data_IF_497573745090
#
_entry.id   IF_497573745090
#
_cell.length_a   1.000
_cell.length_b   1.000
_cell.length_c   1.000
_cell.angle_alpha   90.00
_cell.angle_beta   90.00
_cell.angle_gamma   90.00
#
_symmetry.space_group_name_H-M   'P 1'
#
loop_
_entity.id
_entity.type
_entity.pdbx_description
1 polymer ?
#
# COMPACT_ATOMS: atom_id res chain seq x y z
N UNK A 1 15.05 -31.81 8.28
CA UNK A 1 15.51 -31.02 7.30
C UNK A 1 16.17 -30.12 8.43
N UNK A 2 17.10 -29.55 8.80
CA UNK A 2 17.31 -28.97 9.42
C UNK A 2 17.55 -27.56 9.46
N UNK A 3 16.91 -26.68 10.24
CA UNK A 3 16.35 -24.90 9.69
C UNK A 3 17.33 -24.32 9.96
N UNK A 4 18.05 -23.60 9.62
CA UNK A 4 18.99 -23.10 9.71
C UNK A 4 19.16 -22.37 10.88
N UNK A 5 20.11 -21.75 11.45
CA UNK A 5 19.94 -21.08 12.60
C UNK A 5 18.81 -19.40 12.32
N UNK A 6 19.41 -18.93 10.96
CA UNK A 6 18.45 -17.70 11.03
C UNK A 6 16.68 -18.00 10.84
N UNK A 7 16.37 -18.95 10.21
CA UNK A 7 15.31 -19.68 10.06
C UNK A 7 14.58 -20.46 11.83
N UNK A 8 15.29 -20.53 12.60
CA UNK A 8 14.65 -20.92 14.06
C UNK A 8 14.68 -19.74 14.51
N UNK A 9 15.60 -18.28 14.43
CA UNK A 9 15.31 -17.53 15.22
C UNK A 9 13.83 -16.44 14.45
N UNK A 10 13.84 -16.71 13.77
CA UNK A 10 12.90 -16.45 12.22
C UNK A 10 11.42 -16.65 12.94
N UNK A 11 11.39 -17.88 13.51
CA UNK A 11 9.86 -18.46 14.12
C UNK A 11 9.64 -18.21 15.36
N UNK A 12 10.99 -18.15 15.93
CA UNK A 12 10.84 -17.13 17.32
C UNK A 12 10.23 -16.51 17.42
N UNK A 13 10.79 -15.51 16.24
CA UNK A 13 10.13 -14.36 16.41
C UNK A 13 8.82 -14.29 15.81
N UNK A 14 8.22 -15.07 15.20
CA UNK A 14 6.75 -14.95 14.74
C UNK A 14 5.69 -15.75 16.17
N UNK A 15 6.45 -16.93 16.78
CA UNK A 15 6.22 -17.19 18.27
C UNK A 15 5.72 -15.99 19.03
N UNK A 16 5.99 -15.11 19.17
CA UNK A 16 6.16 -13.62 19.82
C UNK A 16 5.22 -12.41 19.07
N UNK A 17 4.91 -12.44 17.79
CA UNK A 17 4.72 -11.37 17.15
C UNK A 17 3.24 -11.57 17.23
N UNK A 18 2.51 -10.30 17.33
CA UNK A 18 2.41 -9.50 17.82
C UNK A 18 2.89 -8.87 19.23
N UNK A 19 2.78 -9.97 20.19
CA UNK A 19 2.36 -9.23 21.89
C UNK A 19 3.19 -9.23 22.06
N UNK A 20 4.34 -10.17 21.77
CA UNK A 20 5.73 -10.31 23.10
C UNK A 20 6.88 -9.27 21.94
N UNK A 21 6.81 -7.60 21.53
CA UNK A 21 7.57 -7.24 20.58
C UNK A 21 8.75 -7.22 20.67
N UNK A 22 9.46 -7.17 21.83
CA UNK A 22 10.90 -6.72 21.91
C UNK A 22 11.65 -8.22 21.95
N UNK A 23 10.89 -9.32 22.42
CA UNK A 23 11.40 -10.42 21.82
C UNK A 23 11.71 -11.04 20.52
N UNK A 24 10.45 -10.11 20.08
CA UNK A 24 10.26 -10.70 18.62
C UNK A 24 11.48 -9.64 17.61
N UNK A 25 11.73 -8.53 18.26
CA UNK A 25 12.56 -7.98 17.53
C UNK A 25 13.92 -8.34 17.58
N UNK A 26 14.50 -8.78 18.88
CA UNK A 26 15.62 -9.50 19.14
C UNK A 26 15.71 -10.59 18.17
N UNK A 27 14.66 -11.60 18.18
CA UNK A 27 14.42 -12.96 17.92
C UNK A 27 14.85 -12.60 16.16
N UNK A 28 14.40 -11.56 15.42
CA UNK A 28 14.48 -10.75 14.12
C UNK A 28 16.07 -10.51 13.76
N UNK A 29 16.46 -9.75 14.66
CA UNK A 29 17.82 -9.27 14.58
C UNK A 29 18.67 -10.55 14.81
N UNK A 30 18.91 -11.29 15.39
CA UNK A 30 19.49 -12.55 15.52
C UNK A 30 19.22 -13.32 14.08
N UNK A 31 18.16 -13.50 13.21
CA UNK A 31 17.58 -13.91 12.42
C UNK A 31 18.33 -13.70 11.24
N UNK A 32 18.42 -12.17 11.39
CA UNK A 32 19.13 -11.33 9.95
C UNK A 32 20.86 -11.50 9.91
N UNK A 33 21.40 -11.37 11.45
CA UNK A 33 22.63 -11.81 11.86
C UNK A 33 23.27 -12.80 11.31
N UNK A 34 22.53 -14.24 10.80
CA UNK A 34 22.68 -15.09 10.66
C UNK A 34 22.62 -15.11 8.75
N UNK A 35 21.36 -14.74 8.74
CA UNK A 35 21.22 -14.14 7.25
C UNK A 35 20.66 -13.06 7.20
N UNK A 36 21.23 -12.16 6.49
CA UNK A 36 21.01 -10.74 6.06
C UNK A 36 20.04 -10.29 4.96
N UNK A 37 19.94 -11.29 3.95
CA UNK A 37 18.91 -11.63 3.17
C UNK A 37 17.63 -12.20 3.58
N UNK A 38 17.48 -12.66 4.51
CA UNK A 38 16.01 -13.94 5.08
C UNK A 38 14.58 -13.04 4.94
N UNK A 39 13.96 -13.17 3.69
CA UNK A 39 13.25 -12.50 3.41
C UNK A 39 11.80 -12.37 4.21
N UNK A 40 11.50 -13.34 4.90
CA UNK A 40 10.44 -13.59 6.21
C UNK A 40 10.67 -12.11 7.50
N UNK A 41 12.01 -12.55 7.74
CA UNK A 41 12.70 -11.85 9.00
C UNK A 41 13.05 -10.18 8.33
N UNK A 42 13.24 -9.91 7.20
CA UNK A 42 13.09 -8.73 6.71
C UNK A 42 11.94 -7.99 6.43
N UNK A 43 10.94 -8.53 5.79
CA UNK A 43 9.14 -8.57 5.96
C UNK A 43 8.57 -8.01 6.89
N UNK A 44 9.29 -9.12 8.10
CA UNK A 44 8.28 -8.89 9.52
C UNK A 44 8.65 -7.60 10.07
N UNK A 45 10.27 -7.18 10.04
CA UNK A 45 10.98 -6.32 10.71
C UNK A 45 10.65 -4.95 9.66
N UNK A 46 9.68 -4.48 8.94
CA UNK A 46 9.46 -4.01 7.99
C UNK A 46 7.93 -4.04 8.39
N UNK A 47 7.42 -4.67 8.67
CA UNK A 47 5.99 -4.49 9.24
C UNK A 47 5.67 -3.79 10.52
N UNK A 48 6.91 -4.18 11.66
CA UNK A 48 6.95 -3.62 12.44
C UNK A 48 7.38 -2.48 12.56
N UNK A 49 8.41 -1.74 11.92
CA UNK A 49 8.45 -0.43 11.90
C UNK A 49 7.35 0.01 11.18
N UNK A 50 6.30 -0.59 9.73
CA UNK A 50 5.38 0.30 9.18
C UNK A 50 4.42 0.62 10.02
N UNK A 51 3.78 -0.93 11.23
CA UNK A 51 2.00 -1.16 11.46
C UNK A 51 2.42 -0.70 13.11
N UNK A 52 3.51 -0.97 13.92
CA UNK A 52 3.44 -0.66 15.27
C UNK A 52 3.98 0.84 15.43
N UNK A 53 5.25 0.94 14.93
CA UNK A 53 5.98 2.13 15.27
C UNK A 53 5.52 3.32 14.25
N UNK A 54 5.17 3.64 13.31
CA UNK A 54 4.21 3.85 12.31
C UNK A 54 5.98 4.66 11.48
N UNK A 55 6.78 4.40 11.52
CA UNK A 55 8.17 4.86 11.15
C UNK A 55 7.95 4.26 9.58
N UNK A 56 7.77 4.61 8.41
CA UNK A 56 7.08 4.45 7.19
C UNK A 56 8.70 4.24 5.93
N UNK A 57 9.67 5.31 7.09
CA UNK A 57 10.99 5.53 6.38
C UNK A 57 12.06 4.24 6.49
N UNK A 58 11.69 3.85 7.70
CA UNK A 58 12.58 2.58 7.76
C UNK A 58 11.70 1.34 7.07
N UNK A 59 11.02 1.21 7.99
CA UNK A 59 10.23 0.41 7.55
C UNK A 59 10.55 0.09 5.47
N UNK A 60 10.03 1.18 4.98
CA UNK A 60 10.44 1.18 3.52
C UNK A 60 11.59 0.43 2.88
N UNK A 61 12.97 0.43 3.78
CA UNK A 61 14.21 0.17 3.68
C UNK A 61 14.24 -1.38 3.87
N UNK A 62 13.93 -1.64 4.66
CA UNK A 62 13.30 -3.39 4.92
C UNK A 62 12.33 -3.98 3.92
N UNK A 63 11.27 -3.42 3.77
CA UNK A 63 10.30 -4.20 2.76
C UNK A 63 10.87 -4.32 1.50
N UNK A 64 12.08 -3.45 0.65
CA UNK A 64 12.30 -3.30 0.14
C UNK A 64 13.60 -3.90 -0.58
N UNK A 65 14.12 -4.75 1.10
CA UNK A 65 14.92 -5.67 1.05
C UNK A 65 14.78 -6.95 1.14
N UNK A 66 13.57 -7.25 1.73
CA UNK A 66 12.47 -7.98 1.87
C UNK A 66 12.17 -8.66 0.25
N UNK A 67 11.70 -7.76 -0.41
CA UNK A 67 11.33 -8.13 -1.61
C UNK A 67 12.29 -7.93 -2.85
N UNK A 68 13.48 -7.54 -2.68
CA UNK A 68 14.36 -8.15 -3.58
C UNK A 68 15.29 -9.62 -3.08
N UNK A 69 15.01 -9.67 -1.89
CA UNK A 69 15.44 -11.28 -1.72
C UNK A 69 14.67 -12.22 -1.90
N UNK A 70 12.92 -11.91 -1.84
CA UNK A 70 12.09 -13.02 -2.71
C UNK A 70 10.93 -12.11 -3.59
N UNK A 71 11.42 -11.67 -5.05
CA UNK A 71 10.44 -10.77 -5.73
C UNK A 71 9.74 -11.08 -6.19
N UNK A 72 8.69 -12.52 -6.15
CA UNK A 72 7.56 -13.32 -6.69
C UNK A 72 7.04 -13.01 -5.40
N UNK A 73 7.06 -12.60 -3.82
CA UNK A 73 6.27 -12.37 -3.27
C UNK A 73 4.98 -11.96 -3.41
N UNK A 74 3.66 -12.41 -3.29
CA UNK A 74 2.93 -11.21 -3.73
C UNK A 74 2.97 -10.51 -2.11
N UNK A 75 2.58 -11.32 -1.25
CA UNK A 75 2.57 -10.39 0.34
C UNK A 75 3.63 -9.40 0.31
N UNK A 76 4.69 -9.20 0.25
CA UNK A 76 6.06 -8.59 0.52
C UNK A 76 5.69 -7.48 -0.81
N UNK A 77 5.24 -7.57 -2.00
CA UNK A 77 4.88 -6.75 -2.87
C UNK A 77 3.87 -6.20 -2.54
N UNK A 78 2.56 -6.55 -1.95
CA UNK A 78 1.68 -5.17 -1.20
C UNK A 78 1.87 -4.54 -0.49
N UNK A 79 2.58 -4.63 0.42
CA UNK A 79 2.70 -4.47 1.67
C UNK A 79 4.27 -3.37 1.29
N UNK A 80 4.82 -3.68 0.96
CA UNK A 80 5.78 -2.59 -0.06
C UNK A 80 5.32 -1.61 -0.44
N UNK A 81 4.08 -1.82 -1.87
CA UNK A 81 2.97 -0.91 -2.46
C UNK A 81 2.54 0.06 -1.43
N UNK A 82 1.69 -0.54 -0.44
CA UNK A 82 1.32 0.61 0.48
C UNK A 82 2.08 1.42 1.39
N UNK A 83 3.31 1.07 1.52
CA UNK A 83 4.05 1.75 2.61
C UNK A 83 5.21 2.58 1.36
N UNK A 84 5.34 2.48 0.20
CA UNK A 84 5.62 3.28 -1.36
C UNK A 84 4.11 4.57 -1.51
N UNK A 85 2.90 4.25 -1.12
CA UNK A 85 1.98 4.78 -1.58
C UNK A 85 1.49 5.73 -0.26
N UNK A 86 2.04 5.48 0.87
CA UNK A 86 2.20 6.69 2.06
C UNK A 86 2.95 7.33 2.21
N UNK A 87 4.24 6.68 2.06
CA UNK A 87 5.73 7.42 1.55
C UNK A 87 5.81 8.74 0.34
N UNK A 88 4.56 8.48 -0.51
CA UNK A 88 4.51 9.32 -1.99
C UNK A 88 5.67 8.68 -2.91
N UNK A 89 6.19 7.64 -2.87
CA UNK A 89 6.71 7.73 -3.89
C UNK A 89 5.89 6.64 -5.66
N UNK A 90 5.29 7.30 -5.93
CA UNK A 90 4.14 7.18 -6.18
C UNK A 90 5.07 6.31 -7.80
N UNK A 91 5.98 6.76 -8.41
CA UNK A 91 6.39 6.51 -9.51
C UNK A 91 6.98 5.12 -9.21
N UNK A 92 7.57 4.74 -8.20
CA UNK A 92 7.68 3.38 -7.65
C UNK A 92 6.69 2.56 -7.30
N UNK A 93 5.88 3.28 -6.84
CA UNK A 93 4.49 2.38 -6.65
C UNK A 93 4.13 1.92 -8.40
N UNK A 94 3.73 2.79 -9.05
CA UNK A 94 3.50 1.98 -10.55
C UNK A 94 4.35 1.33 -10.75
N UNK A 95 5.51 1.34 -11.29
CA UNK A 95 6.46 0.54 -11.24
C UNK A 95 6.48 -1.27 -10.75
N UNK A 96 6.34 -0.96 -9.43
CA UNK A 96 6.20 -2.49 -8.61
C UNK A 96 4.17 -2.53 -9.06
N UNK A 97 3.34 -1.89 -8.85
CA UNK A 97 2.13 -2.39 -9.92
C UNK A 97 1.88 -3.35 -10.64
N UNK A 98 2.75 -2.56 -11.74
CA UNK A 98 3.02 -3.37 -13.20
C UNK A 98 3.81 -4.64 -12.97
N UNK A 99 4.81 -4.76 -12.23
CA UNK A 99 5.56 -6.01 -12.07
C UNK A 99 4.64 -6.94 -11.18
N UNK A 100 4.02 -6.48 -10.30
CA UNK A 100 3.19 -7.91 -9.79
C UNK A 100 2.12 -8.04 -10.62
N UNK A 101 1.70 -7.51 -11.45
CA UNK A 101 0.58 -7.69 -12.31
C UNK A 101 1.15 -8.77 -12.98
N UNK A 102 2.27 -8.56 -13.73
CA UNK A 102 3.47 -9.27 -14.96
C UNK A 102 3.57 -10.73 -14.27
N UNK A 103 3.65 -11.41 -13.08
CA UNK A 103 3.35 -13.15 -12.84
C UNK A 103 2.76 -13.23 -12.24
N UNK A 104 1.68 -12.89 -11.92
CA UNK A 104 0.68 -13.08 -10.51
C UNK A 104 -0.74 -13.31 -11.34
N UNK A 105 -1.32 -14.41 -10.97
CA UNK A 105 -2.52 -15.04 -11.46
C UNK A 105 -3.29 -15.14 -10.80
N UNK A 106 -3.34 -15.27 -9.34
CA UNK A 106 -3.89 -15.28 -8.03
C UNK A 106 -3.89 -14.35 -7.02
N UNK A 107 -4.86 -13.86 -6.76
CA UNK A 107 -4.83 -13.00 -5.13
C UNK A 107 -4.92 -11.21 -6.60
N UNK A 108 -5.29 -11.12 -7.48
CA UNK A 108 -5.18 -9.80 -8.49
C UNK A 108 -6.22 -8.91 -7.82
N UNK A 109 -7.10 -9.47 -7.11
CA UNK A 109 -7.78 -8.18 -6.35
C UNK A 109 -7.31 -7.50 -5.09
N UNK A 110 -5.94 -8.16 -4.37
CA UNK A 110 -5.21 -7.73 -3.43
C UNK A 110 -4.44 -6.21 -4.18
N UNK A 111 -3.69 -6.50 -5.43
CA UNK A 111 -3.33 -5.71 -6.35
C UNK A 111 -4.29 -4.62 -7.04
N UNK A 112 -5.69 -4.68 -6.97
CA UNK A 112 -6.65 -3.29 -7.67
C UNK A 112 -6.41 -2.96 -6.30
N UNK A 113 -7.24 -3.12 -5.23
CA UNK A 113 -7.32 -2.56 -3.52
C UNK A 113 -5.98 -1.88 -3.92
N UNK A 114 -4.73 -2.08 -3.57
CA UNK A 114 -3.46 -0.92 -3.81
C UNK A 114 -3.19 -0.35 -4.66
N UNK A 115 -3.81 -0.44 -6.16
CA UNK A 115 -3.57 0.70 -7.33
C UNK A 115 -5.15 1.37 -6.69
N UNK A 116 -6.06 0.87 -6.57
CA UNK A 116 -7.37 2.16 -6.00
C UNK A 116 -6.90 2.92 -5.00
N UNK A 117 -5.76 2.80 -3.89
CA UNK A 117 -5.54 3.38 -2.78
C UNK A 117 -4.82 4.17 -3.37
N UNK A 118 -3.62 4.00 -4.33
CA UNK A 118 -2.38 5.01 -5.13
C UNK A 118 -3.23 6.05 -5.89
N UNK A 119 -4.24 5.39 -6.67
CA UNK A 119 -4.73 6.57 -7.34
C UNK A 119 -5.73 7.64 -6.58
N UNK A 120 -6.16 6.76 -5.51
CA UNK A 120 -6.53 7.65 -4.53
C UNK A 120 -5.73 8.87 -3.75
N UNK A 121 -4.56 8.74 -3.01
CA UNK A 121 -3.16 9.24 -3.01
C UNK A 121 -2.94 10.29 -4.11
N UNK A 122 -3.02 10.16 -5.58
CA UNK A 122 -3.10 10.73 -6.49
C UNK A 122 -3.98 11.47 -6.80
N UNK A 123 -5.12 11.54 -5.73
CA UNK A 123 -5.94 12.32 -6.11
C UNK A 123 -6.49 12.29 -7.61
N UNK A 124 -6.75 11.34 -8.62
CA UNK A 124 -6.99 10.45 -9.30
C UNK A 124 -8.53 9.59 -8.59
N UNK A 125 -9.57 10.15 -8.34
CA UNK A 125 -10.49 9.24 -7.90
C UNK A 125 -11.28 8.37 -8.62
N UNK A 126 -11.48 9.00 -9.94
CA UNK A 126 -11.91 8.07 -11.28
C UNK A 126 -11.26 7.03 -11.03
N UNK A 127 -9.83 6.77 -11.43
CA UNK A 127 -9.50 5.85 -11.58
C UNK A 127 -9.45 4.63 -10.20
N UNK A 128 -8.98 5.73 -9.11
CA UNK A 128 -9.25 4.68 -7.83
C UNK A 128 -10.78 3.93 -7.64
N UNK A 129 -11.62 4.70 -7.99
CA UNK A 129 -12.88 4.05 -8.15
C UNK A 129 -12.97 2.67 -9.10
N UNK A 130 -12.25 2.92 -10.11
CA UNK A 130 -12.49 2.06 -11.13
C UNK A 130 -11.88 0.07 -10.89
N UNK A 131 -10.13 0.96 -10.29
CA UNK A 131 -9.69 -0.15 -9.51
C UNK A 131 -10.62 -1.01 -8.51
N UNK A 132 -11.13 0.10 -7.36
CA UNK A 132 -11.57 -0.30 -6.63
C UNK A 132 -12.89 -1.63 -7.17
N UNK A 133 -13.47 -1.09 -8.10
CA UNK A 133 -14.96 -1.95 -8.58
C UNK A 133 -14.12 -3.38 -9.52
N UNK A 134 -12.41 -3.47 -9.87
CA UNK A 134 -12.13 -4.58 -10.43
C UNK A 134 -11.90 -5.24 -8.75
N UNK A 135 -11.10 -4.66 -8.21
CA UNK A 135 -11.14 -5.59 -6.73
C UNK A 135 -12.43 -5.98 -6.23
N UNK A 136 -13.17 -5.81 -6.62
CA UNK A 136 -14.28 -6.43 -5.99
C UNK A 136 -14.67 -7.34 -6.61
N UNK A 137 -14.91 -7.33 -7.86
CA UNK A 137 -14.57 -8.22 -9.04
C UNK A 137 -14.55 -10.07 -8.74
N UNK A 138 -12.99 -9.65 -8.42
CA UNK A 138 -12.46 -10.90 -7.95
C UNK A 138 -12.08 -11.15 -6.16
N UNK A 139 -13.49 -10.39 -5.76
CA UNK A 139 -13.14 -10.74 -4.09
C UNK A 139 -14.56 -11.63 -3.80
N UNK A 140 -14.34 -12.93 -3.18
CA UNK A 140 -14.80 -14.18 -2.62
C UNK A 140 -15.23 -13.97 -1.23
N UNK A 141 -15.03 -13.11 -0.59
CA UNK A 141 -15.48 -13.29 0.94
C UNK A 141 -16.32 -11.74 1.20
N UNK A 142 -17.31 -12.14 1.99
CA UNK A 142 -18.27 -10.94 2.70
C UNK A 142 -17.60 -9.76 3.18
N UNK A 143 -16.51 -10.53 3.98
CA UNK A 143 -15.61 -8.65 4.94
C UNK A 143 -14.88 -8.22 3.79
N UNK A 144 -14.42 -8.63 2.82
CA UNK A 144 -13.29 -7.72 1.90
C UNK A 144 -14.87 -6.86 0.86
N UNK A 145 -15.62 -7.59 0.47
CA UNK A 145 -16.42 -6.78 -0.46
C UNK A 145 -17.43 -5.91 0.73
N UNK A 146 -17.44 -6.52 1.49
CA UNK A 146 -18.14 -4.94 2.53
C UNK A 146 -17.07 -4.09 3.01
N UNK A 147 -15.89 -4.37 2.90
CA UNK A 147 -14.70 -3.55 3.32
C UNK A 147 -14.34 -2.42 2.03
N UNK A 148 -14.60 -2.78 0.68
CA UNK A 148 -14.68 -2.63 -0.20
C UNK A 148 -15.66 -1.51 -0.99
N UNK A 149 -16.92 -1.66 -0.44
CA UNK A 149 -17.73 -0.97 -0.45
C UNK A 149 -17.80 0.39 0.19
N UNK A 150 -17.43 0.48 1.65
CA UNK A 150 -17.07 1.37 2.35
C UNK A 150 -15.95 2.35 1.35
N UNK A 151 -14.73 1.71 0.66
CA UNK A 151 -13.86 2.61 0.00
C UNK A 151 -14.53 3.22 -1.08
N UNK A 152 -15.02 2.51 -2.15
CA UNK A 152 -15.85 3.19 -2.79
C UNK A 152 -16.38 4.24 -2.40
N UNK A 153 -17.56 3.74 -1.52
CA UNK A 153 -18.47 5.54 -0.73
C UNK A 153 -17.37 6.63 -0.58
N UNK A 154 -16.70 6.01 0.53
CA UNK A 154 -15.54 7.40 0.29
C UNK A 154 -14.79 8.27 -0.45
N UNK A 155 -14.09 7.28 -1.69
CA UNK A 155 -13.51 7.66 -2.74
C UNK A 155 -14.64 8.26 -3.58
N UNK A 156 -16.45 8.18 -4.06
CA UNK A 156 -17.31 8.86 -4.80
C UNK A 156 -17.46 9.71 -3.50
N UNK A 157 -17.32 9.81 -2.48
CA UNK A 157 -17.65 11.46 -1.66
C UNK A 157 -16.83 12.40 -1.79
N UNK A 158 -15.17 11.85 -2.20
CA UNK A 158 -13.93 12.70 -2.44
C UNK A 158 -14.20 13.06 -3.97
N UNK A 159 -14.47 12.24 -5.10
CA UNK A 159 -15.21 12.90 -6.65
C UNK A 159 -16.02 13.53 -6.32
N UNK A 160 -17.14 13.67 -5.46
CA UNK A 160 -18.26 14.94 -5.98
C UNK A 160 -17.59 16.12 -5.07
N UNK A 161 -17.02 16.36 -4.40
CA UNK A 161 -16.46 17.27 -3.90
C UNK A 161 -15.46 17.97 -4.75
N UNK A 162 -14.80 17.35 -5.42
CA UNK A 162 -13.56 17.67 -6.40
C UNK A 162 -14.19 18.58 -7.10
N UNK A 163 -15.85 17.77 -7.78
CA UNK A 163 -16.20 18.63 -9.02
C UNK A 163 -17.06 19.74 -8.34
N UNK A 164 -17.16 19.78 -7.87
CA UNK A 164 -18.19 21.17 -6.99
C UNK A 164 -17.47 22.05 -6.50
N UNK A 165 -15.95 21.91 -6.07
CA UNK A 165 -15.06 22.52 -5.87
C UNK A 165 -14.26 23.21 -7.30
N UNK A 166 -14.21 22.31 -8.25
CA UNK A 166 -14.25 23.09 -9.72
C UNK A 166 -15.66 23.99 -10.56
N UNK A 167 -16.34 23.60 -10.08
CA UNK A 167 -17.66 24.49 -11.08
C UNK A 167 -17.62 25.94 -10.16
N UNK A 168 -17.63 25.66 -8.77
CA UNK A 168 -17.14 27.36 -7.87
C UNK A 168 -15.98 28.14 -8.46
N UNK A 169 -14.89 27.27 -8.94
CA UNK A 169 -13.65 28.22 -9.11
C UNK A 169 -14.07 28.60 -10.72
N UNK A 170 -14.32 27.63 -11.73
CA UNK A 170 -14.84 28.53 -12.75
C UNK A 170 -15.77 29.14 -13.33
N UNK A 171 -16.75 29.22 -12.17
CA UNK A 171 -17.97 30.51 -12.00
C UNK A 171 -17.64 31.79 -11.38
N UNK A 172 -16.83 31.68 -10.21
CA UNK A 172 -16.18 32.88 -9.96
C UNK A 172 -15.26 33.24 -10.93
N UNK A 173 -14.09 32.55 -11.60
CA UNK A 173 -13.51 33.14 -12.84
C UNK A 173 -13.90 33.90 -14.24
N UNK A 174 -15.28 33.36 -14.89
CA UNK A 174 -16.21 33.74 -15.50
C UNK A 174 -16.56 34.90 -14.70
N UNK A 175 -17.47 35.14 -13.62
CA UNK A 175 -17.50 35.56 -13.34
C UNK A 175 -16.84 37.40 -13.36
N UNK A 176 -15.70 37.22 -12.77
CA UNK A 176 -14.61 38.34 -12.66
C UNK A 176 -14.24 39.19 -14.43
N UNK A 177 -14.57 37.91 -15.34
CA UNK A 177 -13.92 38.19 -16.76
C UNK A 177 -15.22 38.76 -17.36
N UNK A 178 -16.20 38.45 -16.91
CA UNK A 178 -17.71 39.45 -17.46
C UNK A 178 -17.56 40.90 -16.64
N UNK A 179 -17.25 40.49 -15.29
CA UNK A 179 -17.59 42.13 -14.79
C UNK A 179 -15.68 43.35 -15.04
N UNK A 180 -15.05 42.77 -15.93
CA UNK A 180 -13.28 43.06 -16.27
C UNK A 180 -14.13 44.11 -17.59
N UNK A 181 -14.48 43.01 -18.22
CA UNK A 181 -14.93 43.66 -19.46
C UNK A 181 -16.20 44.51 -19.94
N UNK A 182 -17.23 44.49 -18.70
CA UNK A 182 -18.00 45.73 -18.66
C UNK A 182 -17.37 47.16 -17.64
N UNK A 183 -16.19 47.02 -16.96
CA UNK A 183 -15.48 48.23 -16.30
C UNK A 183 -14.57 49.15 -17.15
N UNK A 184 -14.15 48.55 -18.68
CA UNK A 184 -13.75 49.86 -19.92
C UNK A 184 -14.70 50.22 -20.37
#
# INVERSE_FOLDING_TARGET
MSKSLAEQYYLKALDNYPFELENAMESLEYALSYDSAHAGALHTMGCLYMDVLSDYKTALKYLKSAFTSNPKSLKIGLDLLFCLTNTRHFEEAQKLVTYLHSFNREGVGGIYTAEGLLHEYMHDYSKSIAKYKLAKKESYNNSYNSWLDGELARVKKKLKKSKTKKKKKESKKLYSEVTYYFSR
#
